data_IF_803095209770
#
_entry.id   IF_803095209770
#
_cell.length_a   1.000
_cell.length_b   1.000
_cell.length_c   1.000
_cell.angle_alpha   90.00
_cell.angle_beta   90.00
_cell.angle_gamma   90.00
#
_symmetry.space_group_name_H-M   'P 1'
#
loop_
_entity.id
_entity.type
_entity.pdbx_description
1 polymer ?
#
# COMPACT_ATOMS: atom_id res chain seq x y z
N UNK A 1 11.79 12.45 41.93
CA UNK A 1 10.49 11.77 41.50
C UNK A 1 10.02 10.57 42.51
N UNK A 2 9.11 10.44 42.73
CA UNK A 2 7.77 9.44 43.62
C UNK A 2 7.86 8.22 43.12
N UNK A 3 7.78 7.25 44.32
CA UNK A 3 7.69 6.01 43.55
C UNK A 3 5.98 5.63 43.15
N UNK A 4 5.02 6.67 43.69
CA UNK A 4 3.66 7.09 43.04
C UNK A 4 3.89 7.46 40.96
N UNK A 5 4.63 8.58 41.17
CA UNK A 5 5.22 8.87 39.63
C UNK A 5 5.62 7.70 38.75
N UNK A 6 6.62 6.88 39.12
CA UNK A 6 7.37 5.77 38.54
C UNK A 6 6.39 5.06 38.22
N UNK A 7 5.36 4.44 39.15
CA UNK A 7 4.39 3.18 38.88
C UNK A 7 3.24 4.12 37.55
N UNK A 8 2.62 5.18 37.75
CA UNK A 8 1.78 6.03 36.91
C UNK A 8 2.70 6.06 35.37
N UNK A 9 3.90 6.17 35.04
CA UNK A 9 4.69 6.18 33.94
C UNK A 9 4.31 4.62 33.43
N UNK A 10 4.76 3.66 34.47
CA UNK A 10 4.86 2.56 33.89
C UNK A 10 3.15 1.89 33.16
N UNK A 11 2.01 2.41 33.78
CA UNK A 11 1.10 1.82 33.94
C UNK A 11 0.69 2.29 32.27
N UNK A 12 0.86 4.02 31.69
CA UNK A 12 0.63 4.73 30.25
C UNK A 12 2.02 3.73 29.76
N UNK A 13 2.55 3.25 29.81
CA UNK A 13 3.43 2.44 28.66
C UNK A 13 2.87 1.04 28.63
N UNK A 14 2.31 0.15 29.25
CA UNK A 14 1.65 -1.19 29.17
C UNK A 14 0.41 -0.30 28.83
N UNK A 15 -0.45 0.41 28.92
CA UNK A 15 -1.56 1.32 28.30
C UNK A 15 -1.39 0.84 26.74
N UNK A 16 -0.11 1.87 26.42
CA UNK A 16 0.13 2.27 25.15
C UNK A 16 0.37 0.97 24.23
N UNK A 17 1.13 0.13 24.99
CA UNK A 17 1.46 -1.10 24.36
C UNK A 17 0.27 -2.19 24.03
N UNK A 18 -0.37 -2.05 24.82
CA UNK A 18 -1.73 -3.08 24.43
C UNK A 18 -2.79 -2.17 23.54
N UNK A 19 -2.71 -1.31 23.63
CA UNK A 19 -3.46 -0.27 22.64
C UNK A 19 -3.30 0.14 21.41
N UNK A 20 -1.59 -0.23 21.38
CA UNK A 20 -1.19 -0.36 20.13
C UNK A 20 -1.22 -1.71 19.32
N UNK A 21 -1.17 -2.61 20.11
CA UNK A 21 -1.47 -4.13 19.50
C UNK A 21 -2.95 -4.56 19.46
N UNK A 22 -3.91 -3.96 19.56
CA UNK A 22 -4.70 -3.64 19.48
C UNK A 22 -5.23 -2.56 18.31
N UNK A 23 -4.26 -2.02 17.62
CA UNK A 23 -4.09 -1.23 16.04
C UNK A 23 -4.51 0.06 16.17
N UNK A 24 -5.06 0.85 17.63
CA UNK A 24 -5.68 1.91 17.74
C UNK A 24 -4.30 2.98 18.24
N UNK A 25 -3.43 3.37 17.31
CA UNK A 25 -2.10 3.81 17.48
C UNK A 25 -2.11 5.35 18.29
N UNK A 26 -3.16 5.49 17.87
CA UNK A 26 -3.12 7.22 17.96
C UNK A 26 -3.64 6.99 19.59
N UNK A 27 -3.92 6.49 20.00
CA UNK A 27 -4.18 6.39 21.30
C UNK A 27 -2.89 6.02 22.23
N UNK A 28 -2.68 5.16 21.77
CA UNK A 28 -0.85 4.50 21.83
C UNK A 28 -0.14 5.63 21.94
N UNK A 29 -0.18 6.22 21.47
CA UNK A 29 0.64 7.41 21.14
C UNK A 29 0.74 8.75 22.09
N UNK A 30 -0.58 9.05 22.31
CA UNK A 30 -1.02 9.57 23.83
C UNK A 30 -0.49 8.78 25.05
N UNK A 31 -0.78 7.28 25.09
CA UNK A 31 -0.55 6.89 26.19
C UNK A 31 1.09 6.76 26.80
N UNK A 32 1.94 6.73 25.41
CA UNK A 32 3.80 6.78 25.40
C UNK A 32 3.95 8.36 25.92
N UNK A 33 3.50 9.54 25.23
CA UNK A 33 3.81 10.77 25.31
C UNK A 33 2.97 11.03 26.97
N UNK A 34 2.02 10.83 27.55
CA UNK A 34 1.45 11.08 29.12
C UNK A 34 2.80 9.72 29.83
N UNK A 35 3.29 9.00 29.50
CA UNK A 35 4.23 7.99 30.07
C UNK A 35 5.62 8.58 30.46
N UNK A 36 6.18 9.66 29.53
CA UNK A 36 7.23 10.70 28.99
C UNK A 36 6.98 11.66 30.04
N UNK A 37 5.81 12.44 29.71
CA UNK A 37 5.44 13.66 30.55
C UNK A 37 5.73 13.41 32.15
N UNK A 38 5.45 12.36 32.78
CA UNK A 38 6.00 11.62 34.23
C UNK A 38 7.07 11.52 34.21
N UNK A 39 7.44 11.16 33.25
CA UNK A 39 9.40 9.90 33.65
C UNK A 39 10.31 10.64 31.92
N UNK A 40 10.24 11.68 31.89
CA UNK A 40 10.86 12.10 30.64
C UNK A 40 12.09 10.98 30.26
N UNK A 41 12.59 9.99 31.47
CA UNK A 41 14.04 9.71 31.24
C UNK A 41 13.56 8.24 30.86
N UNK A 42 12.16 7.67 30.71
CA UNK A 42 11.94 6.09 30.49
C UNK A 42 12.33 6.21 29.51
N UNK A 43 13.34 5.10 29.18
CA UNK A 43 14.14 4.49 28.37
C UNK A 43 13.20 3.37 27.36
N UNK A 44 12.26 2.56 28.21
CA UNK A 44 11.00 1.69 27.74
C UNK A 44 9.83 2.92 26.76
N UNK A 45 9.74 3.39 27.43
CA UNK A 45 8.48 4.24 26.92
C UNK A 45 9.45 4.77 25.53
N UNK A 46 10.50 5.90 25.65
CA UNK A 46 10.93 6.10 24.60
C UNK A 46 11.06 5.17 23.19
N UNK A 47 11.77 4.07 23.83
CA UNK A 47 12.08 3.17 22.42
C UNK A 47 10.89 2.37 22.01
N UNK A 48 9.65 2.17 22.84
CA UNK A 48 8.30 2.03 22.07
C UNK A 48 7.42 3.12 21.50
N UNK A 49 7.93 4.24 21.93
CA UNK A 49 7.12 5.14 21.14
C UNK A 49 7.93 5.76 19.81
N UNK A 50 8.79 5.17 19.78
CA UNK A 50 10.21 5.54 18.38
C UNK A 50 9.36 4.38 17.89
N UNK A 51 9.31 3.15 18.15
CA UNK A 51 8.51 2.11 17.20
C UNK A 51 7.34 2.05 16.54
N UNK A 52 6.20 3.35 17.16
CA UNK A 52 4.83 3.21 17.16
C UNK A 52 4.82 4.08 15.38
N UNK A 53 3.99 3.35 14.72
CA UNK A 53 3.96 3.95 13.25
C UNK A 53 3.17 5.53 13.23
N UNK A 54 3.00 6.36 14.05
CA UNK A 54 2.29 7.35 14.08
C UNK A 54 3.09 8.43 14.72
N UNK A 55 4.38 8.33 15.59
CA UNK A 55 5.73 8.86 16.32
C UNK A 55 5.58 10.49 15.09
N UNK A 56 5.69 11.22 15.33
CA UNK A 56 6.56 12.62 14.73
C UNK A 56 7.10 12.86 13.86
N UNK A 57 8.34 11.67 13.54
CA UNK A 57 9.26 11.34 13.13
C UNK A 57 8.47 10.33 11.86
N UNK A 58 7.46 9.57 11.94
CA UNK A 58 6.90 8.87 10.91
C UNK A 58 6.33 10.02 10.11
N UNK A 59 5.00 11.14 10.77
CA UNK A 59 4.64 12.27 10.76
C UNK A 59 5.63 13.32 9.24
N UNK A 60 6.78 12.89 9.87
CA UNK A 60 7.66 14.07 9.09
C UNK A 60 8.28 13.59 7.73
N UNK A 61 8.33 12.07 7.85
CA UNK A 61 8.20 11.17 6.69
C UNK A 61 7.48 11.48 5.41
N UNK A 62 6.07 10.67 6.14
CA UNK A 62 4.45 11.05 5.39
C UNK A 62 4.84 12.20 4.63
N UNK A 63 5.01 13.30 5.38
CA UNK A 63 4.73 14.69 4.90
C UNK A 63 5.67 14.67 3.58
N UNK A 64 6.65 14.90 3.93
CA UNK A 64 8.03 14.78 2.72
C UNK A 64 7.36 13.96 1.33
N UNK A 65 7.29 12.67 1.83
CA UNK A 65 6.45 12.01 0.57
C UNK A 65 5.58 12.38 0.11
N UNK A 66 4.79 12.77 0.88
CA UNK A 66 3.24 13.44 0.11
C UNK A 66 3.76 15.05 -1.58
N UNK A 67 4.25 15.75 -0.64
CA UNK A 67 5.13 17.05 -1.48
C UNK A 67 5.89 15.96 -2.55
N UNK A 68 7.02 14.92 -2.39
CA UNK A 68 7.82 14.82 -3.48
C UNK A 68 7.45 13.31 -4.15
N UNK A 69 5.96 13.08 -4.06
CA UNK A 69 4.57 12.51 -4.84
C UNK A 69 3.71 13.60 -5.80
N UNK A 70 3.81 14.37 -4.70
CA UNK A 70 3.26 15.36 -5.86
C UNK A 70 4.25 16.65 -6.81
N UNK A 71 5.21 16.51 -6.65
CA UNK A 71 6.22 16.80 -7.59
C UNK A 71 6.59 16.21 -8.23
N UNK A 72 6.73 14.63 -7.97
CA UNK A 72 6.90 13.62 -8.95
C UNK A 72 6.34 12.77 -9.82
N UNK A 73 4.69 13.13 -9.24
CA UNK A 73 3.29 13.27 -10.51
C UNK A 73 3.65 14.13 -11.29
N UNK A 74 3.76 15.50 -10.64
CA UNK A 74 4.38 16.55 -11.70
C UNK A 74 5.23 16.82 -12.62
N UNK A 75 6.06 15.86 -12.13
CA UNK A 75 7.24 15.89 -13.08
C UNK A 75 7.12 14.42 -14.45
N UNK A 76 6.52 13.50 -14.30
CA UNK A 76 6.12 12.67 -14.95
C UNK A 76 4.92 13.27 -15.92
N UNK A 77 4.08 13.91 -15.47
CA UNK A 77 2.90 14.58 -16.21
C UNK A 77 3.79 15.76 -17.33
N UNK A 78 5.19 16.34 -16.46
CA UNK A 78 5.90 17.29 -17.19
C UNK A 78 6.74 16.90 -18.26
N UNK A 79 7.35 15.10 -17.78
CA UNK A 79 8.21 14.85 -18.63
C UNK A 79 7.26 13.92 -19.72
N UNK A 80 5.99 13.43 -19.68
CA UNK A 80 4.95 13.61 -21.11
C UNK A 80 5.41 14.63 -21.55
N UNK A 81 5.16 16.01 -20.79
CA UNK A 81 4.56 16.98 -21.54
C UNK A 81 6.36 17.80 -22.66
N UNK A 82 7.62 17.10 -22.07
CA UNK A 82 9.10 17.32 -22.59
C UNK A 82 9.27 16.24 -23.47
N UNK A 83 8.59 15.27 -23.77
CA UNK A 83 8.76 14.32 -24.99
C UNK A 83 8.07 15.21 -25.91
N UNK A 84 7.06 16.27 -26.08
CA UNK A 84 6.04 16.87 -26.86
C UNK A 84 7.35 17.64 -27.03
N UNK A 85 8.08 18.49 -26.60
CA UNK A 85 9.08 19.88 -27.10
C UNK A 85 10.10 19.26 -27.92
N UNK A 86 10.81 18.01 -26.99
CA UNK A 86 11.79 17.43 -28.41
C UNK A 86 11.13 16.88 -29.74
N UNK A 87 10.32 16.65 -29.74
CA UNK A 87 9.52 16.19 -31.25
C UNK A 87 8.81 17.35 -32.20
N UNK A 88 8.71 18.69 -31.32
CA UNK A 88 8.11 19.98 -32.15
C UNK A 88 9.03 20.06 -33.53
N UNK A 89 10.40 19.60 -33.19
CA UNK A 89 11.62 19.58 -34.62
C UNK A 89 11.31 18.49 -35.39
N UNK A 90 10.09 17.55 -34.79
CA UNK A 90 9.57 16.05 -36.30
C UNK A 90 8.32 16.99 -36.77
N UNK A 91 7.42 18.12 -36.10
CA UNK A 91 6.80 18.20 -36.77
C UNK A 91 6.95 19.01 -37.84
N UNK A 92 8.08 20.36 -37.32
CA UNK A 92 8.54 20.84 -38.10
C UNK A 92 8.63 20.49 -39.71
N UNK A 93 9.17 18.93 -39.80
CA UNK A 93 9.27 18.00 -40.31
C UNK A 93 7.96 17.60 -41.62
N UNK A 94 6.62 18.00 -41.20
CA UNK A 94 5.84 17.49 -42.18
C UNK A 94 4.95 16.03 -41.61
N UNK A 95 5.68 15.25 -40.57
CA UNK A 95 5.52 14.06 -40.58
C UNK A 95 4.57 13.44 -39.52
N UNK A 96 3.65 14.03 -39.26
CA UNK A 96 2.33 13.98 -38.48
C UNK A 96 1.16 14.22 -38.91
N UNK A 97 0.39 13.46 -38.25
CA UNK A 97 -1.47 13.91 -39.06
C UNK A 97 -1.91 14.48 -37.45
N UNK A 98 -3.24 15.99 -38.00
CA UNK A 98 -3.93 16.30 -36.93
C UNK A 98 -4.48 15.35 -35.97
N UNK A 99 -4.70 14.29 -36.41
CA UNK A 99 -5.38 13.23 -35.41
C UNK A 99 -4.86 12.17 -34.48
N UNK A 100 -3.12 12.48 -34.27
CA UNK A 100 -2.41 11.98 -33.54
C UNK A 100 -1.96 13.42 -32.49
N UNK A 101 -2.36 14.27 -33.44
CA UNK A 101 -2.27 15.43 -31.99
C UNK A 101 -3.09 15.80 -31.24
N UNK A 102 -4.26 15.60 -31.81
CA UNK A 102 -5.58 15.45 -30.78
C UNK A 102 -5.56 14.58 -29.77
N UNK A 103 -5.49 13.31 -29.86
CA UNK A 103 -5.70 11.71 -28.85
C UNK A 103 -4.17 12.13 -28.19
N UNK A 104 -3.11 12.67 -28.38
CA UNK A 104 -1.95 13.23 -27.31
C UNK A 104 -2.26 14.59 -26.70
N UNK A 105 -3.43 15.55 -27.36
CA UNK A 105 -3.71 16.32 -25.80
C UNK A 105 -4.82 15.67 -25.05
N UNK A 106 -5.08 14.90 -25.00
CA UNK A 106 -6.54 14.20 -24.75
C UNK A 106 -5.59 13.08 -23.89
N UNK A 107 -4.46 12.26 -24.03
CA UNK A 107 -3.54 11.77 -23.08
C UNK A 107 -2.81 12.69 -21.88
N UNK A 108 -2.39 13.82 -22.05
CA UNK A 108 -1.66 14.52 -21.08
C UNK A 108 -2.98 14.91 -20.01
N UNK A 109 -4.22 15.17 -20.65
CA UNK A 109 -5.00 15.96 -20.18
C UNK A 109 -5.35 14.69 -18.63
N UNK A 110 -5.31 13.51 -19.09
CA UNK A 110 -6.08 12.28 -18.39
C UNK A 110 -4.77 11.90 -17.64
N UNK A 111 -3.41 12.00 -17.91
CA UNK A 111 -2.66 12.04 -17.09
C UNK A 111 -1.97 12.95 -16.18
N UNK A 112 -2.48 14.10 -16.15
CA UNK A 112 -2.66 14.93 -15.02
C UNK A 112 -3.18 15.14 -13.97
N UNK A 113 -4.84 14.92 -14.80
CA UNK A 113 -5.90 14.54 -14.23
C UNK A 113 -5.68 12.68 -12.57
N UNK A 114 -5.34 12.04 -13.48
CA UNK A 114 -4.62 10.93 -12.94
C UNK A 114 -3.74 11.26 -11.34
N UNK A 115 -2.77 11.73 -11.44
CA UNK A 115 -1.61 12.44 -11.14
C UNK A 115 -2.49 13.29 -9.58
N UNK A 116 -3.65 14.16 -10.23
CA UNK A 116 -4.09 14.95 -8.87
C UNK A 116 -5.07 13.68 -8.44
N UNK A 117 -5.57 13.05 -8.73
CA UNK A 117 -6.55 12.00 -7.87
C UNK A 117 -5.38 11.13 -7.24
N UNK A 118 -4.09 10.65 -7.64
CA UNK A 118 -3.32 9.87 -6.47
C UNK A 118 -2.99 10.60 -5.43
N UNK A 119 -2.79 12.52 -5.77
CA UNK A 119 -2.56 12.80 -4.58
C UNK A 119 -3.30 12.99 -3.47
N UNK A 120 -4.49 13.77 -3.80
CA UNK A 120 -6.11 13.84 -3.33
C UNK A 120 -5.89 12.49 -2.59
N UNK A 121 -5.96 11.26 -3.14
CA UNK A 121 -6.37 10.05 -2.49
C UNK A 121 -5.11 9.81 -1.09
N UNK A 122 -3.99 9.86 -1.73
CA UNK A 122 -2.59 8.94 -0.93
C UNK A 122 -3.02 10.38 1.09
N UNK A 123 -3.12 11.57 0.22
CA UNK A 123 -3.70 12.64 1.19
C UNK A 123 -4.64 12.16 2.09
N UNK A 124 -5.18 11.45 2.08
CA UNK A 124 -7.18 11.55 2.39
C UNK A 124 -6.33 9.81 3.16
N UNK A 125 -5.71 8.80 2.60
CA UNK A 125 -5.40 7.59 3.30
C UNK A 125 -4.32 7.60 4.62
N UNK A 126 -3.10 8.55 4.01
CA UNK A 126 -2.45 9.12 5.30
C UNK A 126 -3.08 9.61 6.55
N UNK A 127 -4.08 10.64 6.01
CA UNK A 127 -5.07 11.28 7.29
C UNK A 127 -5.60 9.96 8.25
N UNK A 128 -5.98 8.68 7.02
CA UNK A 128 -6.55 7.79 7.98
C UNK A 128 -5.82 7.53 8.71
N UNK A 129 -5.06 6.76 8.19
CA UNK A 129 -3.86 6.18 9.32
C UNK A 129 -3.24 6.89 10.41
N UNK A 130 -2.94 8.05 9.89
CA UNK A 130 -1.79 8.97 10.75
C UNK A 130 -2.81 9.81 12.43
N UNK A 131 -3.95 10.22 11.79
CA UNK A 131 -4.52 10.58 12.54
C UNK A 131 -5.60 10.10 12.84
N UNK A 132 -5.75 8.78 12.68
CA UNK A 132 -7.28 7.88 13.11
C UNK A 132 -8.41 8.80 13.44
N UNK A 133 -8.58 9.95 12.51
CA UNK A 133 -9.67 10.96 13.10
C UNK A 133 -10.89 10.33 12.32
N UNK A 134 -12.19 10.42 13.58
CA UNK A 134 -13.37 10.13 13.74
C UNK A 134 -13.74 11.12 12.76
N UNK A 135 -13.51 10.95 11.26
CA UNK A 135 -13.89 12.37 10.94
C UNK A 135 -15.08 12.26 10.80
N UNK A 136 -15.92 13.41 11.10
CA UNK A 136 -17.35 13.92 10.93
C UNK A 136 -18.00 13.92 9.43
N UNK A 137 -16.39 14.43 9.14
CA UNK A 137 -16.76 14.71 7.56
C UNK A 137 -16.53 13.50 6.40
N UNK A 138 -16.70 12.19 6.97
CA UNK A 138 -15.82 10.88 6.07
C UNK A 138 -17.52 10.18 6.25
N UNK A 139 -18.62 10.92 7.07
CA UNK A 139 -19.82 10.09 7.32
C UNK A 139 -19.57 9.21 8.53
N UNK A 140 -18.60 9.47 8.98
CA UNK A 140 -18.62 7.75 10.39
C UNK A 140 -17.97 7.04 10.35
N UNK A 141 -16.82 7.10 9.02
CA UNK A 141 -15.97 5.92 8.55
C UNK A 141 -14.87 6.20 9.73
N UNK A 142 -14.40 5.21 10.16
CA UNK A 142 -13.50 4.68 11.47
C UNK A 142 -12.57 3.84 11.09
N UNK A 143 -11.59 4.02 11.08
CA UNK A 143 -10.37 3.10 10.78
C UNK A 143 -9.92 1.58 11.52
N UNK A 144 -10.41 1.83 12.67
CA UNK A 144 -10.31 1.40 14.06
C UNK A 144 -11.91 0.46 14.24
N UNK A 145 -12.78 1.45 14.22
CA UNK A 145 -14.32 0.40 13.75
C UNK A 145 -14.30 -0.38 12.31
N UNK A 146 -13.63 -0.28 11.83
CA UNK A 146 -13.80 -1.59 10.63
C UNK A 146 -12.90 -2.93 10.84
N UNK A 147 -11.61 -2.23 12.12
CA UNK A 147 -10.80 -3.39 12.03
C UNK A 147 -11.48 -3.92 13.53
N UNK A 148 -11.75 -3.46 13.87
CA UNK A 148 -12.04 -3.88 15.52
C UNK A 148 -13.18 -4.80 15.66
N UNK A 149 -14.21 -4.73 14.63
CA UNK A 149 -15.47 -5.18 14.62
C UNK A 149 -15.66 -6.68 13.70
N UNK A 150 -14.96 -6.52 12.84
CA UNK A 150 -14.34 -7.92 11.53
C UNK A 150 -13.34 -8.47 12.36
N UNK A 151 -12.63 -8.59 12.84
CA UNK A 151 -11.26 -9.25 12.86
C UNK A 151 -12.01 -10.22 13.76
N UNK A 152 -12.52 -10.58 14.98
CA UNK A 152 -13.12 -11.79 15.65
C UNK A 152 -13.62 -12.38 14.67
N UNK A 153 -14.80 -12.10 13.85
CA UNK A 153 -15.24 -12.96 13.23
C UNK A 153 -14.64 -13.97 11.99
N UNK A 154 -13.74 -12.79 11.35
CA UNK A 154 -12.57 -13.22 10.35
C UNK A 154 -11.50 -14.40 11.07
N UNK A 155 -10.99 -14.28 12.50
CA UNK A 155 -10.08 -15.10 12.68
C UNK A 155 -10.93 -16.60 13.14
N UNK A 156 -12.22 -16.40 13.77
CA UNK A 156 -13.20 -16.89 14.14
C UNK A 156 -13.01 -18.23 12.59
N UNK A 157 -13.17 -17.65 11.35
CA UNK A 157 -13.58 -18.71 10.11
C UNK A 157 -12.41 -19.29 9.62
N UNK A 158 -10.89 -18.30 9.74
CA UNK A 158 -10.16 -18.70 9.62
C UNK A 158 -9.07 -19.46 9.98
N UNK A 159 -9.18 -19.47 11.32
CA UNK A 159 -8.75 -20.63 12.65
C UNK A 159 -8.48 -22.02 12.03
N UNK A 160 -7.45 -22.41 11.88
CA UNK A 160 -7.65 -24.03 11.40
C UNK A 160 -7.91 -24.78 12.94
N UNK A 161 -8.82 -25.88 12.54
CA UNK A 161 -9.10 -27.00 13.53
C UNK A 161 -7.84 -27.29 14.59
N UNK A 162 -6.90 -26.94 14.96
CA UNK A 162 -5.95 -26.99 15.51
C UNK A 162 -5.31 -25.55 16.52
N UNK A 163 -6.46 -25.07 16.33
CA UNK A 163 -5.97 -23.55 16.41
C UNK A 163 -5.67 -22.88 16.47
N UNK A 164 -4.32 -22.73 15.49
CA UNK A 164 -3.36 -22.29 15.24
C UNK A 164 -3.63 -20.81 14.01
N UNK A 165 -3.89 -19.85 14.41
CA UNK A 165 -3.59 -18.59 13.42
C UNK A 165 -2.94 -17.90 14.78
N UNK A 166 -1.57 -17.19 14.43
CA UNK A 166 -0.88 -16.33 14.99
C UNK A 166 -1.60 -15.05 15.13
N UNK A 167 -2.11 -14.46 16.22
CA UNK A 167 -2.50 -13.00 15.91
C UNK A 167 -1.25 -12.32 15.04
N UNK A 168 -0.33 -12.41 15.11
CA UNK A 168 0.40 -11.47 13.88
C UNK A 168 0.10 -11.88 12.55
N UNK A 169 -0.91 -12.56 12.43
CA UNK A 169 -1.29 -12.86 11.09
C UNK A 169 -2.46 -11.50 10.26
N UNK A 170 -2.20 -10.30 11.44
CA UNK A 170 -2.77 -9.13 11.06
C UNK A 170 -2.18 -8.03 11.69
N UNK A 171 -0.74 -7.27 10.58
CA UNK A 171 -0.24 -6.35 11.39
C UNK A 171 -0.67 -5.36 9.97
N UNK A 172 -1.04 -3.79 10.47
CA UNK A 172 -1.18 -3.34 9.55
C UNK A 172 -0.67 -1.68 9.36
N UNK A 173 -0.04 -1.30 8.73
CA UNK A 173 0.36 0.35 8.64
C UNK A 173 0.11 0.67 6.76
N UNK A 174 0.83 1.75 6.50
CA UNK A 174 1.07 2.17 5.28
C UNK A 174 2.34 1.64 4.77
N UNK A 175 2.73 1.07 4.04
CA UNK A 175 3.38 1.28 2.63
C UNK A 175 3.36 2.31 1.82
N UNK A 176 4.82 3.15 2.11
CA UNK A 176 5.01 4.33 1.45
C UNK A 176 5.04 4.43 0.14
N UNK A 177 4.47 5.98 -0.91
CA UNK A 177 4.57 5.85 -2.11
C UNK A 177 5.74 5.38 -2.67
N UNK A 178 7.35 6.49 -1.96
CA UNK A 178 8.74 6.61 -2.66
C UNK A 178 9.07 4.67 -2.43
N UNK A 179 8.59 3.89 -1.01
CA UNK A 179 8.68 2.38 -1.35
C UNK A 179 8.06 1.91 -2.61
N UNK A 180 6.65 1.43 -2.56
CA UNK A 180 5.84 1.00 -3.76
C UNK A 180 6.42 1.44 -4.99
N UNK A 181 6.96 2.82 -5.36
CA UNK A 181 7.68 3.02 -6.28
C UNK A 181 9.18 2.77 -7.13
N UNK A 182 9.70 2.44 -5.95
CA UNK A 182 11.13 2.13 -5.71
C UNK A 182 11.28 0.56 -6.12
N UNK A 183 10.27 0.00 -5.87
CA UNK A 183 9.98 -1.62 -6.29
C UNK A 183 9.95 -1.16 -7.97
N UNK A 184 8.50 -0.73 -8.16
CA UNK A 184 8.76 -0.64 -9.66
C UNK A 184 9.77 -0.18 -10.66
N UNK A 185 11.09 0.55 -10.34
CA UNK A 185 12.32 1.05 -10.97
C UNK A 185 12.62 0.17 -11.65
N UNK A 186 12.54 -1.12 -11.26
CA UNK A 186 13.23 -2.51 -11.90
C UNK A 186 12.97 -2.84 -13.83
N UNK A 187 13.53 -2.41 -14.41
CA UNK A 187 13.62 -2.81 -15.90
C UNK A 187 12.39 -3.51 -16.50
N UNK A 188 12.82 -4.86 -15.87
CA UNK A 188 11.58 -5.68 -16.03
C UNK A 188 10.12 -5.57 -15.37
N UNK A 189 9.93 -5.08 -14.34
CA UNK A 189 8.85 -4.25 -14.06
C UNK A 189 8.47 -3.12 -14.94
N UNK A 190 9.24 -2.26 -15.50
CA UNK A 190 8.67 -1.64 -16.10
C UNK A 190 8.40 -1.88 -17.95
N UNK A 191 8.87 -2.95 -17.37
CA UNK A 191 8.64 -3.49 -19.40
C UNK A 191 7.34 -4.59 -19.07
N UNK A 192 6.94 -4.73 -17.95
CA UNK A 192 5.94 -6.43 -17.97
C UNK A 192 4.73 -4.70 -17.81
N UNK A 193 4.48 -3.89 -17.26
CA UNK A 193 3.58 -2.71 -17.00
C UNK A 193 3.38 -1.73 -18.48
N UNK A 194 4.63 -1.64 -19.03
CA UNK A 194 3.89 -1.06 -20.50
C UNK A 194 3.88 -2.21 -21.53
N UNK A 195 4.12 -3.28 -21.34
CA UNK A 195 3.94 -4.17 -21.92
C UNK A 195 2.09 -4.54 -21.74
N UNK A 196 1.55 -4.41 -20.49
CA UNK A 196 0.22 -4.55 -20.07
C UNK A 196 -0.74 -3.65 -20.59
N UNK A 197 -0.12 -2.27 -20.66
CA UNK A 197 -0.36 -1.11 -20.97
C UNK A 197 -0.96 -0.82 -22.46
N UNK A 198 -0.04 -1.66 -23.57
CA UNK A 198 -0.53 -1.53 -24.61
C UNK A 198 -2.05 -3.12 -25.26
N UNK A 199 -1.64 -4.00 -23.94
CA UNK A 199 -2.04 -4.97 -24.25
C UNK A 199 -3.16 -5.40 -23.54
N UNK A 200 -3.51 -4.50 -22.88
CA UNK A 200 -5.11 -4.35 -22.07
C UNK A 200 -4.80 -4.88 -20.43
N UNK A 201 -3.83 -5.19 -19.92
CA UNK A 201 -3.12 -5.70 -19.02
C UNK A 201 -3.52 -5.67 -17.56
N UNK A 202 -3.88 -6.18 -16.65
CA UNK A 202 -3.89 -5.64 -14.63
C UNK A 202 -2.83 -5.70 -14.52
N UNK A 203 -3.16 -5.26 -12.74
CA UNK A 203 -2.62 -5.53 -12.06
C UNK A 203 -3.25 -6.05 -10.53
N UNK A 204 -3.09 -7.14 -9.67
CA UNK A 204 -3.84 -7.08 -8.80
C UNK A 204 -2.76 -6.91 -7.39
N UNK A 205 -3.52 -6.61 -6.41
CA UNK A 205 -3.17 -6.34 -4.76
C UNK A 205 -3.97 -7.20 -3.83
N UNK A 206 -3.07 -8.37 -3.43
CA UNK A 206 -3.39 -9.22 -2.42
C UNK A 206 -3.20 -8.72 -1.11
N UNK A 207 -4.40 -8.96 -0.36
CA UNK A 207 -3.87 -8.19 0.94
C UNK A 207 -3.83 -6.20 0.79
N UNK A 208 -4.94 -5.83 0.12
CA UNK A 208 -4.90 -4.31 -0.03
C UNK A 208 -5.58 -3.72 0.81
N UNK A 209 -5.90 -4.05 2.26
CA UNK A 209 -6.42 -3.52 3.47
C UNK A 209 -7.52 -2.15 2.80
N UNK A 210 -6.59 -0.68 2.59
CA UNK A 210 -7.16 0.53 2.71
C UNK A 210 -7.03 1.19 1.31
N UNK A 211 -6.05 0.68 0.49
CA UNK A 211 -5.63 0.34 -1.14
C UNK A 211 -4.70 1.27 -1.44
N UNK A 212 -3.97 1.48 -0.37
CA UNK A 212 -2.39 2.16 -0.46
C UNK A 212 -1.95 2.11 -2.20
N UNK A 213 -1.32 0.84 -2.31
CA UNK A 213 -0.86 -0.01 -3.12
C UNK A 213 -1.46 -0.20 -4.33
N UNK A 214 -2.54 -0.31 -4.32
CA UNK A 214 -4.10 -0.95 -4.94
C UNK A 214 -4.24 0.72 -6.01
N UNK A 215 -4.12 1.43 -5.22
CA UNK A 215 -4.38 3.15 -5.71
C UNK A 215 -3.01 3.30 -6.24
N UNK A 216 -1.80 3.52 -6.07
CA UNK A 216 -0.45 3.43 -6.60
C UNK A 216 -0.26 3.14 -7.62
N UNK A 217 -0.49 2.05 -7.91
CA UNK A 217 -0.50 1.08 -8.83
C UNK A 217 -1.14 1.80 -10.42
N UNK A 218 -2.70 1.52 -10.08
CA UNK A 218 -3.88 2.34 -10.99
C UNK A 218 -3.61 3.57 -11.01
N UNK A 219 -3.37 4.40 -10.10
CA UNK A 219 -3.25 5.97 -10.78
C UNK A 219 -1.80 6.29 -10.91
N UNK A 220 -1.02 5.45 -11.02
CA UNK A 220 0.39 5.93 -11.55
C UNK A 220 0.65 5.56 -13.27
N UNK A 221 0.43 4.02 -12.88
CA UNK A 221 0.24 3.45 -14.58
C UNK A 221 -0.61 3.56 -15.27
N UNK A 222 -1.78 3.95 -14.66
CA UNK A 222 -3.18 4.21 -15.73
C UNK A 222 -3.59 2.72 -16.01
N UNK A 223 -3.57 1.62 -14.90
CA UNK A 223 -3.65 0.17 -15.62
C UNK A 223 -5.00 -0.55 -14.64
N UNK A 224 -6.25 -1.38 -15.10
CA UNK A 224 -6.83 -1.58 -14.46
C UNK A 224 -6.54 -2.44 -12.98
N UNK A 225 -6.47 -1.86 -12.27
CA UNK A 225 -5.92 -2.73 -11.05
C UNK A 225 -7.37 -3.06 -9.88
N UNK A 226 -7.17 -4.10 -8.94
CA UNK A 226 -7.85 -4.86 -8.34
C UNK A 226 -7.16 -4.95 -6.87
N UNK A 227 -7.49 -4.62 -5.88
CA UNK A 227 -7.35 -4.83 -4.58
C UNK A 227 -8.29 -5.40 -3.67
N UNK A 228 -8.03 -6.64 -3.38
CA UNK A 228 -8.22 -7.85 -2.59
C UNK A 228 -8.03 -7.98 -1.04
N UNK A 229 -9.25 -7.79 -0.19
CA UNK A 229 -8.72 -7.75 0.92
C UNK A 229 -10.22 -9.05 1.65
N UNK A 230 -9.42 -9.32 2.74
CA UNK A 230 -10.25 -9.99 3.31
C UNK A 230 -11.41 -9.85 4.57
N UNK A 231 -11.06 -8.50 5.26
CA UNK A 231 -11.56 -7.59 5.81
C UNK A 231 -12.68 -6.57 4.99
N UNK A 232 -13.89 -7.19 4.61
CA UNK A 232 -14.81 -6.27 3.96
C UNK A 232 -14.99 -4.49 4.02
N UNK A 233 -14.99 -4.60 5.55
CA UNK A 233 -15.70 -3.17 5.72
C UNK A 233 -14.03 -2.38 5.60
N UNK A 234 -12.88 -2.72 5.26
CA UNK A 234 -11.59 -1.97 4.58
C UNK A 234 -11.91 -1.71 2.94
N UNK A 235 -12.52 -3.10 2.39
CA UNK A 235 -13.20 -2.78 0.86
C UNK A 235 -14.04 -1.84 0.79
N UNK A 236 -15.23 -1.75 1.55
CA UNK A 236 -16.19 -0.34 1.23
C UNK A 236 -15.74 0.81 1.87
N UNK A 237 -14.43 1.20 2.68
CA UNK A 237 -13.76 2.33 2.79
C UNK A 237 -13.30 2.61 1.89
N UNK A 238 -12.56 1.69 1.27
CA UNK A 238 -12.01 1.63 0.00
C UNK A 238 -12.42 1.90 -1.60
N UNK A 239 -13.35 1.29 -1.24
CA UNK A 239 -14.67 1.93 -2.50
C UNK A 239 -15.08 3.08 -2.53
N UNK A 240 -15.85 2.90 -0.94
CA UNK A 240 -16.10 4.86 -0.92
C UNK A 240 -15.11 6.36 -1.58
N UNK A 241 -13.77 5.63 -0.84
CA UNK A 241 -12.92 6.36 -1.08
C UNK A 241 -12.67 6.89 -2.69
N UNK A 242 -12.76 5.85 -3.64
CA UNK A 242 -12.76 5.90 -4.71
C UNK A 242 -13.28 6.66 -5.51
N UNK A 243 -15.06 6.60 -4.83
CA UNK A 243 -16.13 6.73 -5.41
C UNK A 243 -16.01 8.84 -4.90
N UNK A 244 -15.78 9.02 -3.86
CA UNK A 244 -15.31 10.45 -3.66
C UNK A 244 -14.38 10.94 -4.37
N UNK A 245 -13.20 10.13 -4.43
CA UNK A 245 -12.15 11.16 -5.73
C UNK A 245 -12.63 10.70 -7.06
N UNK A 246 -13.83 9.93 -7.60
CA UNK A 246 -14.23 9.70 -8.83
C UNK A 246 -13.69 9.45 -9.75
N UNK A 247 -13.29 8.05 -9.16
CA UNK A 247 -12.04 7.09 -9.76
C UNK A 247 -12.85 5.83 -10.66
N UNK A 248 -12.61 5.79 -11.38
CA UNK A 248 -13.75 4.60 -12.31
C UNK A 248 -13.64 3.53 -11.93
N UNK A 249 -14.56 2.59 -11.32
CA UNK A 249 -14.57 1.19 -11.28
C UNK A 249 -13.51 0.39 -11.79
N UNK A 250 -13.54 0.61 -13.44
CA UNK A 250 -12.79 0.06 -14.41
C UNK A 250 -11.32 0.01 -14.21
N UNK A 251 -11.17 1.27 -14.05
CA UNK A 251 -9.62 1.95 -13.24
C UNK A 251 -9.27 1.32 -11.84
N UNK A 252 -10.06 1.23 -10.88
CA UNK A 252 -9.64 0.90 -9.54
C UNK A 252 -10.78 0.40 -9.21
N UNK A 253 -10.75 -1.07 -8.68
CA UNK A 253 -11.83 -1.53 -7.74
C UNK A 253 -11.13 -2.54 -6.60
N UNK A 254 -11.94 -2.55 -5.25
CA UNK A 254 -11.58 -3.09 -4.09
C UNK A 254 -12.62 -4.64 -4.05
N UNK A 255 -12.51 -6.22 -3.92
CA UNK A 255 -13.23 -6.77 -4.03
C UNK A 255 -12.79 -7.56 -2.04
N UNK A 256 -14.04 -7.65 -1.86
CA UNK A 256 -14.25 -8.51 -0.56
C UNK A 256 -13.67 -10.12 -0.74
N UNK A 257 -12.66 -10.53 -0.82
CA UNK A 257 -12.27 -11.98 -0.55
C UNK A 257 -10.98 -12.47 -0.50
N UNK A 258 -11.15 -13.96 -0.13
CA UNK A 258 -9.88 -14.30 0.26
C UNK A 258 -9.06 -14.79 -0.72
N UNK A 259 -7.39 -14.29 -0.85
CA UNK A 259 -6.59 -13.99 -1.68
C UNK A 259 -6.24 -15.50 -2.04
N UNK A 260 -5.85 -16.66 -1.15
CA UNK A 260 -6.29 -17.80 -1.48
C UNK A 260 -7.36 -18.83 -2.53
N UNK A 261 -8.06 -17.63 -2.90
CA UNK A 261 -9.00 -18.45 -3.36
C UNK A 261 -9.68 -17.35 -4.68
N UNK A 262 -9.03 -16.32 -4.62
CA UNK A 262 -9.59 -15.18 -6.03
C UNK A 262 -9.30 -15.27 -6.96
N UNK A 263 -9.64 -14.98 -7.56
CA UNK A 263 -9.28 -15.92 -9.24
C UNK A 263 -9.18 -14.62 -10.15
N UNK A 264 -8.02 -14.64 -10.15
CA UNK A 264 -6.71 -13.81 -10.85
C UNK A 264 -7.59 -13.25 -12.56
N UNK A 265 -7.37 -11.82 -12.33
CA UNK A 265 -8.06 -11.43 -14.20
C UNK A 265 -6.90 -12.33 -14.99
N UNK A 266 -7.57 -12.52 -16.44
CA UNK A 266 -6.82 -12.80 -17.68
C UNK A 266 -6.47 -11.67 -18.20
N UNK A 267 -4.83 -11.62 -17.82
CA UNK A 267 -3.92 -10.39 -18.93
C UNK A 267 -3.35 -9.77 -17.53
N UNK A 268 -3.54 -10.19 -15.88
CA UNK A 268 -2.34 -10.15 -14.88
C UNK A 268 -1.16 -9.69 -15.42
N UNK A 269 -0.91 -8.45 -15.59
CA UNK A 269 0.96 -8.16 -15.65
C UNK A 269 1.42 -8.11 -14.04
N UNK A 270 0.97 -7.95 -13.31
CA UNK A 270 1.90 -7.92 -11.72
C UNK A 270 0.89 -8.16 -10.42
N UNK A 271 1.45 -8.68 -9.68
CA UNK A 271 0.80 -9.24 -8.65
C UNK A 271 1.77 -8.82 -7.60
N UNK A 272 1.29 -7.57 -6.60
CA UNK A 272 1.63 -6.87 -5.40
C UNK A 272 0.97 -7.86 -4.29
N UNK A 273 1.97 -8.71 -3.07
CA UNK A 273 1.23 -9.01 -2.36
C UNK A 273 2.15 -8.54 -1.11
N UNK A 274 1.06 -8.00 -0.09
CA UNK A 274 0.94 -7.90 1.45
C UNK A 274 1.04 -8.88 2.38
N UNK A 275 1.97 -9.42 2.16
CA UNK A 275 2.22 -10.74 3.33
C UNK A 275 3.39 -10.08 4.62
N UNK A 276 3.08 -9.08 5.26
CA UNK A 276 4.28 -8.74 5.87
C UNK A 276 3.94 -9.51 7.37
N UNK A 277 2.59 -9.86 7.49
CA UNK A 277 1.66 -10.33 8.33
C UNK A 277 1.57 -11.64 8.26
N UNK A 278 1.33 -12.14 7.56
CA UNK A 278 0.65 -13.90 6.76
C UNK A 278 2.16 -14.63 7.52
N UNK A 279 1.05 -15.75 8.23
CA UNK A 279 1.92 -17.14 8.54
C UNK A 279 2.67 -17.97 7.31
N UNK A 280 3.50 -18.28 7.40
CA UNK A 280 4.64 -19.24 6.67
C UNK A 280 3.55 -20.64 5.80
N UNK A 281 2.82 -21.06 6.32
CA UNK A 281 2.14 -22.09 6.17
C UNK A 281 1.00 -21.28 4.56
N UNK A 282 0.31 -19.87 4.71
CA UNK A 282 -0.25 -19.09 3.75
C UNK A 282 0.31 -18.72 3.27
N UNK A 283 1.71 -18.21 3.06
CA UNK A 283 2.23 -17.89 2.30
C UNK A 283 2.97 -19.28 1.31
N UNK A 284 3.41 -20.10 1.75
CA UNK A 284 3.62 -21.32 0.70
C UNK A 284 2.24 -21.61 -0.11
N UNK A 285 1.44 -21.65 0.74
CA UNK A 285 -0.10 -22.14 -0.49
C UNK A 285 -0.17 -21.00 -1.32
N UNK A 286 -0.16 -20.00 -0.59
CA UNK A 286 -0.40 -18.72 -1.99
C UNK A 286 0.93 -18.71 -3.04
N UNK A 287 2.34 -18.99 -2.65
CA UNK A 287 3.30 -18.88 -3.62
C UNK A 287 2.96 -20.00 -4.89
N UNK A 288 2.23 -21.26 -4.11
CA UNK A 288 2.15 -22.17 -5.12
C UNK A 288 0.83 -22.03 -6.12
N UNK A 289 0.08 -21.28 -5.63
CA UNK A 289 -1.29 -20.94 -6.31
C UNK A 289 -0.68 -20.31 -7.44
N UNK A 290 -0.32 -19.32 -6.84
CA UNK A 290 0.40 -18.43 -8.29
C UNK A 290 0.79 -18.58 -9.45
N UNK A 291 1.89 -19.81 -8.79
CA UNK A 291 2.68 -20.17 -10.07
C UNK A 291 1.56 -21.17 -11.10
N UNK A 292 1.04 -21.57 -10.20
CA UNK A 292 -0.26 -22.50 -11.23
C UNK A 292 -1.35 -21.96 -12.32
N UNK A 293 -1.69 -20.59 -11.46
CA UNK A 293 -2.50 -19.62 -12.22
C UNK A 293 -1.88 -18.49 -12.90
N UNK A 294 -0.94 -17.93 -12.80
CA UNK A 294 0.15 -17.23 -13.70
C UNK A 294 0.88 -17.32 -14.83
N UNK A 295 0.52 -17.21 -15.71
CA UNK A 295 1.90 -17.36 -17.04
C UNK A 295 2.87 -16.70 -16.67
N UNK A 296 3.66 -17.54 -17.12
CA UNK A 296 5.53 -16.96 -17.57
C UNK A 296 5.84 -15.59 -17.32
N UNK A 297 6.97 -14.70 -17.22
CA UNK A 297 6.83 -13.31 -17.16
C UNK A 297 5.66 -12.65 -16.24
N UNK A 298 4.87 -13.05 -15.54
CA UNK A 298 4.46 -11.78 -14.37
C UNK A 298 5.04 -11.35 -13.16
N UNK A 299 5.53 -10.45 -13.05
CA UNK A 299 5.97 -9.68 -11.95
C UNK A 299 4.76 -10.23 -10.49
N UNK A 300 6.29 -10.71 -9.44
CA UNK A 300 5.39 -10.79 -8.29
C UNK A 300 6.07 -9.93 -7.37
N UNK A 301 5.49 -8.73 -6.43
CA UNK A 301 6.18 -7.86 -5.40
C UNK A 301 5.77 -8.15 -4.42
N UNK A 302 6.39 -8.74 -3.30
CA UNK A 302 5.86 -9.28 -1.78
C UNK A 302 7.08 -8.81 -1.04
N UNK A 303 6.16 -8.94 0.46
CA UNK A 303 7.03 -8.07 1.38
C UNK A 303 7.80 -9.08 2.35
N UNK A 304 7.73 -10.53 2.34
CA UNK A 304 8.56 -11.57 2.91
C UNK A 304 8.81 -12.47 1.79
N UNK A 305 10.76 -13.22 1.91
CA UNK A 305 11.25 -13.99 1.08
C UNK A 305 10.84 -15.32 1.44
N UNK A 306 9.73 -15.52 2.14
CA UNK A 306 9.19 -17.29 2.42
C UNK A 306 8.16 -17.39 1.21
N UNK A 307 8.31 -18.82 0.91
CA UNK A 307 6.95 -18.96 -0.17
C UNK A 307 7.52 -18.61 -1.90
N UNK A 308 8.69 -17.95 -2.29
CA UNK A 308 9.14 -17.67 -3.14
C UNK A 308 10.32 -18.26 -3.32
N UNK A 309 10.77 -18.64 -3.02
CA UNK A 309 12.24 -19.26 -3.44
C UNK A 309 12.65 -20.73 -4.34
N UNK A 310 11.21 -21.17 -4.97
CA UNK A 310 11.35 -22.42 -5.87
C UNK A 310 12.35 -21.36 -7.30
N UNK A 311 13.49 -21.74 -7.71
CA UNK A 311 13.84 -21.32 -9.08
C UNK A 311 13.52 -21.81 -10.31
N UNK A 312 12.61 -22.89 -9.95
CA UNK A 312 12.06 -23.68 -11.31
C UNK A 312 10.62 -22.35 -11.60
N UNK A 313 10.11 -21.80 -10.49
CA UNK A 313 8.99 -21.19 -10.31
C UNK A 313 9.03 -19.83 -10.69
N UNK A 314 10.17 -19.44 -10.32
CA UNK A 314 10.08 -17.64 -9.70
C UNK A 314 11.45 -17.66 -10.01
N UNK A 315 12.08 -16.17 -10.44
CA UNK A 315 13.68 -15.76 -10.61
C UNK A 315 13.54 -14.19 -10.05
N UNK A 316 13.92 -14.39 -8.71
CA UNK A 316 14.83 -12.80 -8.19
C UNK A 316 15.28 -11.89 -9.07
N UNK A 317 14.59 -10.85 -9.26
CA UNK A 317 14.95 -9.66 -9.65
C UNK A 317 15.62 -8.93 -9.36
N UNK A 318 15.29 -8.31 -7.86
CA UNK A 318 15.79 -7.19 -6.85
C UNK A 318 14.88 -7.67 -5.39
N UNK A 319 16.03 -7.14 -4.67
CA UNK A 319 15.07 -6.64 -3.01
C UNK A 319 15.79 -5.60 -2.66
N UNK A 320 14.52 -4.57 -2.18
CA UNK A 320 14.53 -3.33 -2.40
C UNK A 320 14.72 -3.02 -1.22
N UNK A 321 15.24 -2.16 0.05
CA UNK A 321 15.43 -1.66 1.00
C UNK A 321 14.80 -0.39 1.55
N UNK A 322 13.27 -0.21 1.89
CA UNK A 322 12.33 0.63 1.61
C UNK A 322 11.60 1.11 3.25
N UNK A 323 11.49 3.16 3.58
CA UNK A 323 10.76 2.54 4.44
C UNK A 323 9.32 2.54 4.62
N UNK A 324 8.72 1.50 5.90
CA UNK A 324 7.13 1.53 5.67
C UNK A 324 6.84 2.13 7.63
N UNK A 325 5.82 2.54 7.35
CA UNK A 325 5.30 2.56 9.03
C UNK A 325 5.71 1.97 10.24
N UNK A 326 5.88 1.21 9.95
CA UNK A 326 6.53 0.05 11.11
C UNK A 326 8.50 -0.16 11.02
N UNK A 327 8.47 0.20 10.23
CA UNK A 327 10.03 -0.36 9.74
C UNK A 327 10.69 1.01 8.65
N UNK A 328 11.72 1.51 9.19
CA UNK A 328 12.58 2.60 8.54
C UNK A 328 13.40 1.67 7.21
N UNK A 329 13.36 0.48 7.59
CA UNK A 329 13.92 -0.52 6.21
C UNK A 329 14.04 -1.85 5.97
N UNK A 330 12.61 -1.89 5.74
CA UNK A 330 11.70 -3.10 5.00
C UNK A 330 12.19 -3.49 4.22
N UNK A 331 12.24 -4.96 3.67
CA UNK A 331 12.91 -5.31 2.29
C UNK A 331 11.39 -6.02 1.30
N UNK A 332 11.53 -5.27 0.43
CA UNK A 332 10.58 -5.73 -0.68
C UNK A 332 11.32 -6.67 -1.74
N UNK A 333 10.54 -7.71 -1.98
CA UNK A 333 10.93 -8.59 -2.95
C UNK A 333 10.58 -8.29 -4.66
N UNK A 334 11.04 -8.57 -5.39
CA UNK A 334 10.82 -8.41 -6.53
C UNK A 334 11.00 -9.56 -7.56
N UNK A 335 10.17 -10.73 -7.96
CA UNK A 335 10.31 -11.93 -9.02
C UNK A 335 9.68 -11.76 -10.05
N UNK A 336 9.57 -12.54 -10.66
CA UNK A 336 9.15 -12.57 -12.20
C UNK A 336 8.86 -14.38 -12.26
N UNK A 337 7.47 -14.96 -12.27
CA UNK A 337 7.18 -16.47 -12.88
C UNK A 337 7.93 -16.31 -14.21
N UNK A 338 8.54 -17.96 -13.88
CA UNK A 338 9.27 -19.02 -15.09
C UNK A 338 8.72 -19.84 -15.89
#
# INVERSE_FOLDING_TARGET
MTTAGARSALAYNDLAAVVSAMGDQQRALMAYEAALEILPQDEMARTNLAKLPVSPRYRAAATEESEVLAHRAAAVAMAVAAVRRGKRSLADLGLMSAKDLRTRKEGAIAAHQLAFKLHRVVRFLRRLETEQADDSSSGGLSLSSSRATEMPDVLSRFTKADGTMDIGAFAWGGVWYHTFAAAFTHHDCRAALQAASRNGGSTVVLGSSIGFEAYFAALTFGLPTVGVELLCGLVDLSNELRDAHAIPPQLNRFECANALTFSLPQGTALVYVDDTAWDAPTIDELGRRLVQHLPAGVVVIHNTEHGYTDPTAYRKLQAVSVGTSWNPAHTVHVHITV
#
